data_IF_007454173712
#
_entry.id   IF_007454173712
#
_cell.length_a   1.000
_cell.length_b   1.000
_cell.length_c   1.000
_cell.angle_alpha   90.00
_cell.angle_beta   90.00
_cell.angle_gamma   90.00
#
_symmetry.space_group_name_H-M   'P 1'
#
loop_
_entity.id
_entity.type
_entity.pdbx_description
1 polymer ?
#
# COMPACT_ATOMS: atom_id res chain seq x y z
N UNK A 1 27.34 26.94 18.62
CA UNK A 1 27.35 28.49 17.56
C UNK A 1 28.39 27.77 16.44
N UNK A 2 28.06 27.37 15.45
CA UNK A 2 27.37 27.27 14.57
C UNK A 2 26.32 25.44 14.46
N UNK A 3 25.11 25.45 14.95
CA UNK A 3 25.08 23.83 14.07
C UNK A 3 24.32 23.78 12.75
N UNK A 4 24.61 24.93 12.06
CA UNK A 4 24.65 24.67 11.01
C UNK A 4 25.28 23.81 10.17
N UNK A 5 25.45 22.93 10.23
CA UNK A 5 26.49 21.52 9.58
C UNK A 5 25.44 21.46 8.36
N UNK A 6 26.04 21.85 7.09
CA UNK A 6 25.57 21.45 6.11
C UNK A 6 24.71 20.19 5.82
N UNK A 7 24.19 19.85 6.12
CA UNK A 7 23.52 18.27 5.89
C UNK A 7 23.20 18.15 4.45
N UNK A 8 23.63 17.16 3.98
CA UNK A 8 23.49 17.64 1.92
C UNK A 8 21.92 16.74 2.05
N UNK A 9 21.57 17.24 1.30
CA UNK A 9 20.07 16.13 1.29
C UNK A 9 20.12 15.13 0.45
N UNK A 10 19.22 14.42 0.88
CA UNK A 10 19.06 12.79 0.75
C UNK A 10 19.46 12.28 2.57
N UNK A 11 20.24 13.16 3.58
CA UNK A 11 20.80 12.62 4.94
C UNK A 11 19.56 12.63 5.31
N UNK A 12 19.60 11.21 5.96
CA UNK A 12 18.59 10.55 7.41
C UNK A 12 19.51 10.70 8.65
N UNK A 13 18.56 11.79 9.57
CA UNK A 13 19.04 12.63 10.38
C UNK A 13 18.11 12.82 11.84
N UNK A 14 17.81 13.13 12.24
CA UNK A 14 16.38 13.61 13.57
C UNK A 14 16.15 14.85 13.62
N UNK A 15 17.22 15.61 12.79
CA UNK A 15 17.23 16.77 12.38
C UNK A 15 16.12 17.45 10.93
N UNK A 16 16.74 16.69 10.37
CA UNK A 16 16.29 16.86 8.76
C UNK A 16 15.32 15.71 8.70
N UNK A 17 14.18 16.30 7.90
CA UNK A 17 12.97 15.63 6.93
C UNK A 17 13.56 14.88 5.79
N UNK A 18 13.72 13.43 5.31
CA UNK A 18 14.47 13.18 4.24
C UNK A 18 13.46 12.27 3.69
N UNK A 19 13.05 12.11 1.97
CA UNK A 19 11.76 11.54 1.31
C UNK A 19 12.61 10.09 1.00
N UNK A 20 11.66 9.44 1.12
CA UNK A 20 12.20 7.30 1.06
C UNK A 20 12.91 7.26 -0.33
N UNK A 21 12.36 7.95 -1.19
CA UNK A 21 12.82 7.93 -2.79
C UNK A 21 14.16 9.02 -2.90
N UNK A 22 14.60 9.93 -1.88
CA UNK A 22 15.57 10.75 -1.71
C UNK A 22 17.07 10.22 -1.24
N UNK A 23 16.40 9.28 -0.45
CA UNK A 23 17.40 9.05 0.65
C UNK A 23 18.72 8.38 -0.08
N UNK A 24 20.45 9.17 0.66
CA UNK A 24 20.96 8.29 -0.14
C UNK A 24 21.94 7.90 1.48
N UNK A 25 22.22 8.61 2.36
CA UNK A 25 23.05 7.98 3.75
C UNK A 25 22.32 8.22 5.19
N UNK A 26 22.43 7.42 5.87
CA UNK A 26 22.40 7.47 7.32
C UNK A 26 23.61 8.79 7.68
N UNK A 27 22.73 9.19 8.79
CA UNK A 27 24.40 10.52 9.18
C UNK A 27 23.65 10.00 10.60
N UNK A 28 25.04 9.42 11.47
CA UNK A 28 24.69 8.69 13.02
C UNK A 28 25.65 10.48 13.36
N UNK A 29 24.80 11.24 14.49
CA UNK A 29 25.71 12.55 14.84
C UNK A 29 26.17 11.87 16.22
N UNK A 30 27.55 12.55 16.24
CA UNK A 30 28.00 12.36 18.00
C UNK A 30 28.24 10.68 18.11
N UNK A 31 28.15 10.03 16.75
CA UNK A 31 28.71 8.49 17.21
C UNK A 31 29.79 8.18 18.37
N UNK A 32 30.77 8.82 18.13
CA UNK A 32 32.01 8.24 19.70
C UNK A 32 31.11 8.72 20.71
N UNK A 33 30.24 10.02 20.93
CA UNK A 33 30.05 10.28 22.50
C UNK A 33 28.81 9.30 22.69
N UNK A 34 28.12 8.70 22.03
CA UNK A 34 26.99 7.98 21.97
C UNK A 34 27.53 6.49 22.41
N UNK A 35 28.62 5.91 22.02
CA UNK A 35 29.34 5.09 22.50
C UNK A 35 29.76 4.58 23.66
N UNK A 36 30.37 6.03 24.39
CA UNK A 36 30.79 6.41 25.55
C UNK A 36 30.18 6.58 26.68
N UNK A 37 29.08 7.48 26.55
CA UNK A 37 27.87 7.51 27.21
C UNK A 37 26.93 6.49 27.62
N UNK A 38 27.40 5.49 28.28
CA UNK A 38 26.60 4.25 29.07
C UNK A 38 25.98 4.35 30.00
N UNK A 39 24.91 5.60 30.33
CA UNK A 39 23.69 6.10 31.16
C UNK A 39 22.18 6.36 30.25
N UNK A 40 22.48 5.97 29.03
CA UNK A 40 20.81 5.94 29.06
C UNK A 40 21.07 5.33 27.44
N UNK A 41 20.01 4.41 27.76
CA UNK A 41 19.46 3.23 26.53
C UNK A 41 20.57 2.74 25.41
N UNK A 42 20.46 1.67 25.29
CA UNK A 42 21.14 0.94 24.34
C UNK A 42 20.48 1.43 23.14
N UNK A 43 19.39 1.85 22.79
CA UNK A 43 18.89 2.45 21.45
C UNK A 43 18.75 3.99 21.12
N UNK A 44 19.46 3.93 20.50
CA UNK A 44 19.30 5.61 19.87
C UNK A 44 19.15 5.95 18.68
N UNK A 45 17.85 6.68 18.20
CA UNK A 45 17.18 6.79 17.12
C UNK A 45 18.33 7.95 16.24
N UNK A 46 18.16 7.18 15.26
CA UNK A 46 18.89 8.17 13.35
C UNK A 46 17.72 9.30 13.28
N UNK A 47 16.90 8.60 12.49
CA UNK A 47 15.78 9.67 11.76
C UNK A 47 14.79 8.77 11.14
N UNK A 48 13.83 9.86 10.42
CA UNK A 48 12.48 8.89 9.47
C UNK A 48 12.47 9.47 8.23
N UNK A 49 12.06 8.40 7.42
CA UNK A 49 12.11 8.30 6.23
C UNK A 49 10.29 8.85 6.03
N UNK A 50 9.55 9.93 4.95
CA UNK A 50 8.03 9.45 4.24
C UNK A 50 7.98 9.46 2.85
N UNK A 51 7.15 9.82 2.27
CA UNK A 51 6.62 9.43 0.76
C UNK A 51 4.61 9.84 1.22
N UNK A 52 4.78 11.36 0.39
CA UNK A 52 3.66 12.05 0.47
C UNK A 52 2.93 12.22 1.67
N UNK A 53 3.77 12.83 3.07
CA UNK A 53 3.71 13.29 4.23
C UNK A 53 3.34 11.97 4.74
N UNK A 54 3.17 10.55 4.55
CA UNK A 54 3.33 9.54 5.44
C UNK A 54 4.88 9.16 5.63
N UNK A 55 4.76 8.67 7.05
CA UNK A 55 5.98 8.15 7.08
C UNK A 55 5.65 6.97 7.50
N UNK A 56 7.36 6.38 6.69
CA UNK A 56 7.60 5.02 5.64
C UNK A 56 8.39 4.15 6.57
N UNK A 57 9.62 4.49 6.57
CA UNK A 57 10.77 3.90 7.87
C UNK A 57 11.32 5.14 8.57
N UNK A 58 11.57 4.07 10.40
CA UNK A 58 12.28 4.55 10.94
C UNK A 58 13.53 4.45 11.56
N UNK A 59 14.63 4.63 11.41
CA UNK A 59 15.87 4.27 11.28
C UNK A 59 16.18 4.34 12.71
N UNK A 60 16.85 3.32 13.44
CA UNK A 60 17.83 3.40 14.85
C UNK A 60 19.09 2.39 14.64
N UNK A 61 19.83 2.56 15.96
CA UNK A 61 20.88 2.28 16.04
C UNK A 61 20.89 1.31 17.47
N UNK A 62 21.57 0.21 17.61
CA UNK A 62 22.09 -0.44 19.11
C UNK A 62 23.57 -0.89 18.87
N UNK A 63 24.02 0.16 20.00
CA UNK A 63 25.94 -0.46 20.09
C UNK A 63 25.83 -2.12 21.29
N UNK A 64 26.86 -2.78 21.05
CA UNK A 64 27.02 -3.47 22.02
C UNK A 64 29.09 -3.70 22.24
N UNK A 65 29.36 -4.01 23.11
CA UNK A 65 30.83 -3.90 23.32
C UNK A 65 31.12 -5.69 23.03
N UNK A 66 31.92 -5.72 23.33
CA UNK A 66 32.90 -7.24 22.29
C UNK A 66 33.82 -7.18 23.26
N UNK A 67 34.39 -7.90 24.03
CA UNK A 67 35.55 -8.83 24.95
C UNK A 67 36.82 -9.01 24.21
N UNK A 68 36.73 -8.38 23.06
CA UNK A 68 37.56 -8.60 22.09
C UNK A 68 37.94 -6.83 21.33
N UNK A 69 38.14 -6.16 22.54
CA UNK A 69 37.98 -4.53 21.70
C UNK A 69 37.23 -4.07 20.67
N UNK A 70 36.49 -4.83 20.27
CA UNK A 70 35.35 -4.75 18.64
C UNK A 70 34.11 -4.04 20.02
N UNK A 71 33.39 -3.34 18.77
CA UNK A 71 32.55 -2.60 19.08
C UNK A 71 31.38 -3.06 17.84
N UNK A 72 29.96 -3.56 18.26
CA UNK A 72 28.99 -4.09 17.21
C UNK A 72 28.18 -2.76 17.39
N UNK A 73 27.93 -2.31 15.50
CA UNK A 73 26.82 -1.37 15.49
C UNK A 73 26.22 -1.91 14.44
N UNK A 74 24.83 -2.18 15.62
CA UNK A 74 23.26 -3.31 14.73
C UNK A 74 22.21 -1.95 14.22
N UNK A 75 22.14 -1.80 12.97
CA UNK A 75 20.84 -0.94 12.29
C UNK A 75 19.46 -1.36 12.20
N UNK A 76 18.96 -1.00 12.97
CA UNK A 76 17.03 -1.21 12.33
C UNK A 76 16.17 -0.78 12.02
N UNK A 77 16.02 -0.94 10.99
CA UNK A 77 14.89 -0.33 9.98
C UNK A 77 13.34 -0.87 11.23
N UNK A 78 12.43 0.45 11.30
CA UNK A 78 11.10 0.11 12.07
C UNK A 78 10.22 0.66 10.63
N UNK A 79 9.45 -0.55 10.17
CA UNK A 79 8.16 -0.12 9.15
C UNK A 79 7.18 0.25 9.64
N UNK A 80 6.48 1.54 9.27
CA UNK A 80 5.42 2.00 9.64
C UNK A 80 4.01 1.36 9.25
N UNK A 81 4.15 1.27 8.02
CA UNK A 81 2.95 0.29 7.48
C UNK A 81 3.16 -0.96 6.66
N UNK A 82 1.85 -1.58 6.89
CA UNK A 82 1.76 -3.39 6.43
C UNK A 82 2.43 -3.00 5.24
N UNK A 83 4.01 -4.35 4.61
CA UNK A 83 4.04 -3.94 2.97
C UNK A 83 5.45 -4.47 2.89
N UNK A 84 5.90 -4.51 2.21
CA UNK A 84 7.44 -4.58 1.52
C UNK A 84 8.16 -3.70 1.50
N UNK A 85 9.33 -3.54 1.68
CA UNK A 85 10.08 -2.56 2.40
C UNK A 85 11.49 -3.40 1.62
N UNK A 86 12.32 -2.99 0.66
CA UNK A 86 13.98 -3.19 0.14
C UNK A 86 14.77 -2.36 0.09
N UNK A 87 15.77 -2.44 1.01
CA UNK A 87 17.01 -1.06 1.56
C UNK A 87 18.21 -1.97 1.35
N UNK A 88 18.87 -0.98 0.71
CA UNK A 88 19.91 -1.01 0.26
C UNK A 88 21.00 -0.10 0.81
N UNK A 89 21.78 -1.32 2.03
CA UNK A 89 23.02 -0.61 3.03
C UNK A 89 24.39 -0.87 2.66
N UNK A 90 25.15 -0.34 3.20
CA UNK A 90 26.48 -0.30 2.84
C UNK A 90 27.02 -1.71 3.28
N UNK A 91 27.72 -2.60 2.31
CA UNK A 91 28.11 -3.81 2.73
C UNK A 91 29.59 -4.16 3.43
N UNK A 92 30.21 -2.81 3.63
CA UNK A 92 31.75 -3.24 3.92
C UNK A 92 31.82 -2.32 5.75
N UNK A 93 32.82 -2.62 6.82
CA UNK A 93 33.22 -2.14 7.26
C UNK A 93 34.40 -1.60 7.85
N UNK A 94 34.88 -1.18 6.45
CA UNK A 94 35.88 -0.12 6.45
C UNK A 94 35.65 1.15 5.96
N UNK A 95 36.15 2.12 6.32
CA UNK A 95 35.86 3.56 6.57
C UNK A 95 36.73 4.21 5.67
N UNK A 96 36.56 5.29 5.17
CA UNK A 96 37.40 6.16 4.55
C UNK A 96 36.74 8.28 5.37
N UNK A 97 37.91 8.96 5.39
CA UNK A 97 37.67 10.29 5.61
C UNK A 97 38.39 11.37 4.34
N UNK A 98 37.30 11.76 3.56
CA UNK A 98 37.65 12.91 2.14
C UNK A 98 38.58 14.20 2.77
N UNK A 99 40.03 13.96 3.43
CA UNK A 99 41.09 14.77 3.55
C UNK A 99 40.63 16.31 2.65
N UNK A 100 40.71 15.97 1.85
CA UNK A 100 40.46 17.38 0.30
C UNK A 100 39.78 18.02 0.36
N UNK A 101 38.75 18.12 1.10
CA UNK A 101 37.27 18.85 1.31
C UNK A 101 37.91 19.14 2.98
N UNK A 102 38.01 20.63 3.61
CA UNK A 102 38.14 21.21 4.55
C UNK A 102 36.44 21.14 5.58
N UNK A 103 35.22 20.75 4.60
CA UNK A 103 34.36 21.06 4.59
C UNK A 103 34.18 19.43 5.14
N UNK A 104 34.54 18.46 4.76
CA UNK A 104 34.47 16.83 4.83
C UNK A 104 34.55 16.17 6.02
N UNK A 105 35.73 17.15 6.68
CA UNK A 105 36.57 16.71 7.89
C UNK A 105 36.07 16.40 9.38
N UNK A 106 34.53 16.56 9.00
CA UNK A 106 33.64 16.47 10.18
C UNK A 106 32.93 15.00 10.12
N UNK A 107 33.19 13.89 8.83
CA UNK A 107 32.37 13.19 7.99
C UNK A 107 33.32 12.07 8.31
N UNK A 108 32.70 10.86 8.04
CA UNK A 108 33.75 9.17 8.39
C UNK A 108 32.33 8.52 7.18
N UNK A 109 33.03 8.38 6.29
CA UNK A 109 31.97 7.52 5.40
C UNK A 109 32.44 6.40 5.04
N UNK A 110 31.16 4.96 4.82
CA UNK A 110 31.46 3.96 4.38
C UNK A 110 31.35 3.78 2.84
N UNK A 111 31.80 2.77 2.17
CA UNK A 111 31.85 2.56 0.98
C UNK A 111 30.17 2.60 0.07
N UNK A 112 29.93 3.26 -0.77
CA UNK A 112 28.86 3.16 -1.61
C UNK A 112 28.48 1.64 -2.03
N UNK A 113 29.39 0.48 -1.61
CA UNK A 113 28.93 -0.87 -2.12
C UNK A 113 27.17 -1.58 -1.57
N UNK A 114 26.53 -1.19 -2.02
CA UNK A 114 24.89 -1.93 -1.28
C UNK A 114 24.75 -3.37 -1.10
N UNK A 115 24.31 -3.41 -0.48
CA UNK A 115 23.76 -5.21 -0.13
C UNK A 115 22.58 -4.54 -0.19
N UNK A 116 21.63 -5.55 -0.43
CA UNK A 116 20.20 -5.20 -0.72
C UNK A 116 19.39 -6.33 0.16
N UNK A 117 18.37 -6.11 1.06
CA UNK A 117 17.56 -7.10 1.79
C UNK A 117 16.00 -6.72 1.85
N UNK A 118 15.12 -7.39 1.57
CA UNK A 118 13.47 -7.01 1.41
C UNK A 118 12.93 -7.66 2.72
N UNK A 119 12.46 -6.83 3.48
CA UNK A 119 11.54 -6.90 4.44
C UNK A 119 9.79 -6.47 3.96
N UNK A 120 9.08 -7.93 5.02
CA UNK A 120 7.77 -8.02 4.71
C UNK A 120 7.18 -7.90 6.13
N UNK A 121 6.66 -6.10 6.24
CA UNK A 121 5.99 -5.62 7.59
C UNK A 121 4.53 -6.37 7.51
N UNK A 122 4.18 -7.40 8.65
CA UNK A 122 3.00 -8.27 8.65
C UNK A 122 1.86 -7.49 9.75
N UNK A 123 2.65 -5.88 10.25
CA UNK A 123 2.01 -5.07 10.98
C UNK A 123 2.36 -4.04 11.54
N UNK A 124 1.80 -2.92 11.72
CA UNK A 124 2.42 -1.50 12.09
C UNK A 124 3.74 -1.41 12.93
N UNK A 125 4.66 -0.58 12.81
CA UNK A 125 5.70 -0.15 13.79
C UNK A 125 6.38 -2.07 13.59
N UNK A 126 6.50 -2.34 12.67
CA UNK A 126 7.12 -3.77 13.07
C UNK A 126 8.59 -3.23 12.47
N UNK A 127 9.47 -3.88 13.65
CA UNK A 127 11.06 -3.46 13.34
C UNK A 127 12.13 -4.47 12.63
N UNK A 128 12.83 -4.26 12.14
CA UNK A 128 13.75 -5.43 10.92
C UNK A 128 15.50 -5.23 11.56
N UNK A 129 16.11 -5.78 11.93
CA UNK A 129 17.37 -6.19 11.69
C UNK A 129 17.86 -5.53 10.46
N UNK A 130 18.91 -4.89 10.26
CA UNK A 130 19.46 -4.48 8.32
C UNK A 130 20.66 -5.14 8.41
N UNK A 131 21.83 -4.87 9.87
CA UNK A 131 22.84 -4.69 9.19
C UNK A 131 23.68 -4.78 10.94
N UNK A 132 24.37 -5.45 11.03
CA UNK A 132 25.58 -4.99 12.08
C UNK A 132 26.93 -4.77 11.40
N UNK A 133 27.51 -3.53 11.64
CA UNK A 133 28.75 -3.77 11.28
C UNK A 133 30.18 -3.81 12.75
N UNK A 134 31.04 -3.87 12.41
CA UNK A 134 31.86 -3.83 13.72
C UNK A 134 33.32 -2.88 13.64
N UNK A 135 33.88 -2.10 14.38
CA UNK A 135 34.50 -1.40 14.71
C UNK A 135 35.19 -2.00 15.84
N UNK A 136 36.65 -2.17 15.16
CA UNK A 136 38.11 -1.19 16.12
C UNK A 136 37.64 -0.32 17.53
N UNK A 137 37.89 -0.59 18.50
CA UNK A 137 37.57 0.80 19.74
C UNK A 137 38.82 1.45 19.60
N UNK A 138 40.17 0.77 19.14
CA UNK A 138 41.10 2.18 18.53
C UNK A 138 40.73 2.77 17.92
N UNK A 139 40.32 2.27 16.52
CA UNK A 139 40.13 2.73 15.69
C UNK A 139 39.21 4.19 15.96
N UNK A 140 37.56 3.73 16.78
CA UNK A 140 36.87 4.68 16.47
C UNK A 140 37.32 5.95 17.09
N UNK A 141 38.69 6.25 17.97
CA UNK A 141 39.26 7.49 18.75
C UNK A 141 39.18 8.54 17.54
N UNK A 142 39.35 8.09 15.93
CA UNK A 142 39.41 8.94 14.76
C UNK A 142 38.15 10.02 14.93
N UNK A 143 36.78 9.06 15.30
CA UNK A 143 35.39 9.94 15.09
C UNK A 143 35.44 10.46 15.80
N UNK A 144 36.09 10.65 17.03
CA UNK A 144 36.01 11.77 17.81
C UNK A 144 35.22 13.33 16.84
N UNK A 145 34.21 13.87 17.06
CA UNK A 145 33.37 15.07 16.66
C UNK A 145 32.89 15.01 15.44
N UNK A 146 33.41 13.43 15.29
CA UNK A 146 32.52 13.15 13.78
C UNK A 146 31.52 12.70 13.22
N UNK A 147 30.91 12.74 12.31
CA UNK A 147 29.77 12.27 11.93
C UNK A 147 29.28 11.12 11.03
N UNK A 148 29.30 10.03 11.26
CA UNK A 148 29.71 8.67 10.94
C UNK A 148 28.19 8.39 10.06
N UNK A 149 28.57 8.32 8.52
CA UNK A 149 27.39 8.73 7.37
C UNK A 149 28.24 7.00 6.45
N UNK A 150 26.69 6.39 6.82
CA UNK A 150 26.49 4.89 6.21
C UNK A 150 25.15 4.86 4.81
N UNK A 151 26.20 5.01 4.12
CA UNK A 151 25.40 4.77 2.13
C UNK A 151 23.70 4.20 2.70
N UNK A 152 22.74 4.66 1.70
CA UNK A 152 21.31 3.84 2.03
C UNK A 152 20.45 3.97 0.77
N UNK A 153 19.79 3.03 0.61
CA UNK A 153 19.14 3.60 -0.81
C UNK A 153 17.52 2.51 -0.04
N UNK A 154 16.31 2.97 -0.36
CA UNK A 154 15.15 2.84 0.32
C UNK A 154 14.18 2.49 -0.47
N UNK A 155 13.58 1.28 -1.74
CA UNK A 155 12.80 1.23 -2.10
C UNK A 155 11.08 0.54 -1.18
N UNK A 156 10.39 0.87 -1.57
CA UNK A 156 8.82 1.30 -0.77
C UNK A 156 8.43 0.78 -1.93
N UNK A 157 8.65 -0.58 -2.56
CA UNK A 157 7.86 -0.92 -3.45
C UNK A 157 6.29 -1.81 -2.97
N UNK A 158 5.54 -0.61 -2.70
CA UNK A 158 3.78 -1.38 -2.61
C UNK A 158 4.24 -2.50 -4.37
N UNK A 159 3.94 -4.10 -3.65
CA UNK A 159 3.91 -4.71 -5.14
C UNK A 159 3.08 -4.50 -5.93
N UNK A 160 2.70 -3.86 -6.70
CA UNK A 160 1.57 -3.71 -8.01
C UNK A 160 1.98 -4.87 -8.59
N UNK A 161 1.36 -5.79 -8.69
CA UNK A 161 1.78 -6.94 -9.29
C UNK A 161 1.67 -7.04 -11.07
N UNK A 162 2.97 -7.28 -11.74
CA UNK A 162 3.23 -6.99 -12.54
C UNK A 162 1.84 -7.03 -13.77
N UNK A 163 1.16 -6.37 -14.09
CA UNK A 163 0.45 -6.30 -15.11
C UNK A 163 0.24 -6.93 -16.23
N UNK A 164 1.14 -7.41 -16.75
CA UNK A 164 1.74 -7.99 -17.95
C UNK A 164 1.78 -9.70 -17.82
N UNK A 165 2.30 -9.96 -16.35
CA UNK A 165 2.12 -11.20 -15.84
C UNK A 165 0.41 -12.05 -15.37
N UNK A 166 -0.03 -10.51 -15.14
CA UNK A 166 -1.57 -10.64 -14.74
C UNK A 166 -2.27 -10.89 -16.31
N UNK A 167 -2.01 -10.42 -16.90
CA UNK A 167 -2.64 -10.67 -18.30
C UNK A 167 -2.02 -11.55 -18.44
N UNK A 168 -1.32 -11.67 -19.18
CA UNK A 168 -0.66 -13.28 -19.72
C UNK A 168 -1.28 -14.02 -18.29
N UNK A 169 -1.53 -14.29 -17.37
CA UNK A 169 -2.15 -15.41 -16.82
C UNK A 169 -3.48 -15.35 -17.25
N UNK A 170 -4.09 -14.34 -16.95
CA UNK A 170 -5.65 -14.23 -17.96
C UNK A 170 -5.73 -14.90 -19.05
N UNK A 171 -4.96 -14.26 -20.20
CA UNK A 171 -5.03 -15.03 -20.97
C UNK A 171 -4.98 -16.39 -21.27
N UNK A 172 -3.98 -16.97 -20.36
CA UNK A 172 -3.91 -18.17 -20.69
C UNK A 172 -5.28 -19.02 -19.98
N UNK A 173 -6.22 -18.87 -19.19
CA UNK A 173 -6.96 -19.18 -18.32
C UNK A 173 -8.38 -18.72 -19.04
N UNK A 174 -8.54 -18.03 -20.06
CA UNK A 174 -9.72 -17.40 -20.81
C UNK A 174 -10.15 -18.37 -21.27
N UNK A 175 -11.50 -18.71 -21.23
CA UNK A 175 -11.92 -20.17 -21.47
C UNK A 175 -13.51 -19.76 -22.54
N UNK A 176 -13.83 -18.63 -22.89
CA UNK A 176 -14.73 -18.02 -23.80
C UNK A 176 -14.73 -18.67 -24.89
N UNK A 177 -13.67 -18.61 -25.60
CA UNK A 177 -13.49 -19.33 -27.30
C UNK A 177 -13.85 -20.67 -27.05
N UNK A 178 -13.93 -21.54 -25.70
CA UNK A 178 -14.13 -22.57 -25.68
C UNK A 178 -14.93 -23.11 -25.76
N UNK A 179 -16.17 -22.26 -24.49
CA UNK A 179 -17.49 -22.69 -24.26
C UNK A 179 -18.38 -22.01 -25.10
N UNK A 180 -17.68 -21.15 -26.03
CA UNK A 180 -19.04 -20.62 -26.92
C UNK A 180 -19.07 -21.62 -27.99
N UNK A 181 -18.13 -22.59 -28.29
CA UNK A 181 -18.86 -23.80 -28.87
C UNK A 181 -19.59 -24.94 -28.64
N UNK A 182 -19.32 -24.83 -27.28
CA UNK A 182 -20.66 -25.71 -26.37
C UNK A 182 -22.00 -25.01 -26.76
N UNK A 183 -23.03 -26.12 -26.89
CA UNK A 183 -24.16 -25.77 -27.03
C UNK A 183 -25.26 -25.00 -25.39
N UNK A 184 -25.63 -24.26 -25.52
CA UNK A 184 -26.05 -23.12 -24.37
C UNK A 184 -27.46 -24.29 -24.16
N UNK A 185 -27.48 -24.45 -22.82
CA UNK A 185 -28.26 -25.61 -22.16
C UNK A 185 -29.22 -24.24 -20.52
N UNK A 186 -29.20 -23.49 -20.59
CA UNK A 186 -29.76 -22.17 -19.74
C UNK A 186 -30.34 -21.04 -20.44
N UNK A 187 -31.56 -20.49 -20.10
CA UNK A 187 -31.79 -18.57 -20.56
C UNK A 187 -31.97 -17.84 -19.49
N UNK A 188 -30.88 -16.86 -19.40
CA UNK A 188 -31.13 -15.77 -18.43
C UNK A 188 -32.59 -14.64 -19.26
N UNK A 189 -33.32 -14.46 -18.15
CA UNK A 189 -34.01 -13.36 -19.36
C UNK A 189 -34.03 -12.06 -17.94
N UNK A 190 -34.28 -10.99 -19.32
CA UNK A 190 -33.93 -9.68 -18.70
C UNK A 190 -35.58 -8.96 -18.19
N UNK A 191 -34.80 -7.33 -17.60
CA UNK A 191 -36.20 -7.30 -17.33
C UNK A 191 -36.89 -6.60 -18.53
N UNK A 192 -36.36 -6.32 -19.59
CA UNK A 192 -37.06 -5.96 -21.10
C UNK A 192 -36.96 -7.02 -21.50
N UNK A 193 -37.14 -8.35 -21.12
CA UNK A 193 -37.62 -9.55 -21.43
C UNK A 193 -37.25 -10.34 -22.77
N UNK A 194 -35.44 -9.52 -22.97
CA UNK A 194 -34.66 -10.19 -23.42
C UNK A 194 -34.21 -11.39 -23.36
N UNK A 195 -33.84 -12.27 -24.15
CA UNK A 195 -33.55 -13.87 -23.83
C UNK A 195 -31.86 -14.16 -24.07
N UNK A 196 -31.16 -14.51 -23.24
CA UNK A 196 -30.00 -14.65 -23.25
C UNK A 196 -29.19 -15.65 -22.75
N UNK A 197 -29.33 -16.72 -24.01
CA UNK A 197 -28.76 -18.11 -24.34
C UNK A 197 -27.45 -18.19 -23.28
N UNK A 198 -27.26 -18.78 -22.22
CA UNK A 198 -26.27 -19.66 -21.54
C UNK A 198 -26.02 -20.58 -20.83
N UNK A 199 -25.18 -20.99 -20.14
CA UNK A 199 -24.50 -22.46 -19.50
C UNK A 199 -24.56 -22.41 -18.34
N UNK A 200 -25.35 -23.32 -17.75
CA UNK A 200 -25.69 -23.73 -16.37
C UNK A 200 -24.30 -23.39 -15.31
N UNK A 201 -23.55 -24.26 -16.34
CA UNK A 201 -22.08 -24.84 -15.66
C UNK A 201 -21.49 -23.31 -15.14
N UNK A 202 -21.37 -21.87 -16.15
CA UNK A 202 -20.55 -21.00 -15.69
C UNK A 202 -21.46 -20.37 -14.64
N UNK A 203 -22.34 -20.33 -15.13
CA UNK A 203 -23.61 -19.62 -13.66
C UNK A 203 -23.42 -19.85 -12.48
N UNK A 204 -23.34 -21.32 -12.38
CA UNK A 204 -23.23 -22.36 -11.03
C UNK A 204 -22.25 -21.88 -10.13
N UNK A 205 -21.17 -22.03 -11.21
CA UNK A 205 -19.63 -21.54 -10.11
C UNK A 205 -19.70 -20.26 -9.81
N UNK A 206 -19.99 -18.99 -10.68
CA UNK A 206 -19.04 -17.87 -10.42
C UNK A 206 -20.79 -17.29 -9.20
N UNK A 207 -21.85 -17.76 -9.05
CA UNK A 207 -22.93 -17.24 -8.14
C UNK A 207 -23.34 -18.78 -7.08
N UNK A 208 -23.24 -18.37 -6.03
CA UNK A 208 -24.03 -20.11 -5.72
C UNK A 208 -25.76 -19.18 -5.17
N UNK A 209 -26.06 -17.83 -5.35
CA UNK A 209 -27.46 -17.88 -5.24
C UNK A 209 -28.07 -18.34 -6.18
N UNK A 210 -27.53 -18.11 -7.78
CA UNK A 210 -27.73 -18.58 -8.89
C UNK A 210 -27.65 -19.88 -9.44
N UNK A 211 -27.03 -20.45 -8.58
CA UNK A 211 -26.68 -21.67 -8.15
C UNK A 211 -27.47 -22.56 -7.66
N UNK A 212 -28.24 -22.35 -6.25
CA UNK A 212 -29.49 -22.46 -5.30
C UNK A 212 -30.89 -22.65 -5.94
N UNK A 213 -30.95 -21.33 -6.48
CA UNK A 213 -31.93 -20.94 -7.49
C UNK A 213 -32.46 -22.38 -8.70
N UNK A 214 -31.26 -22.50 -9.60
CA UNK A 214 -31.42 -23.52 -10.70
C UNK A 214 -31.44 -24.59 -9.83
N UNK A 215 -30.64 -25.03 -8.74
CA UNK A 215 -31.42 -26.79 -8.38
C UNK A 215 -32.55 -26.65 -7.92
N UNK A 216 -32.84 -25.58 -7.25
CA UNK A 216 -34.68 -25.79 -6.39
C UNK A 216 -35.60 -25.30 -7.41
N UNK A 217 -35.73 -24.42 -8.35
CA UNK A 217 -37.11 -24.53 -9.14
C UNK A 217 -36.99 -25.25 -10.39
N UNK A 218 -35.93 -25.76 -11.09
CA UNK A 218 -35.73 -26.85 -12.21
C UNK A 218 -35.84 -26.29 -13.41
N UNK A 219 -36.01 -25.23 -13.29
CA UNK A 219 -36.66 -24.47 -14.50
C UNK A 219 -35.06 -24.08 -15.65
N UNK A 220 -35.36 -24.79 -16.97
CA UNK A 220 -34.28 -24.29 -17.69
C UNK A 220 -34.03 -22.78 -18.25
N UNK A 221 -35.02 -21.65 -17.32
CA UNK A 221 -35.21 -20.29 -17.33
C UNK A 221 -34.61 -19.36 -16.17
N UNK A 222 -33.93 -18.36 -15.94
CA UNK A 222 -34.52 -17.56 -14.73
C UNK A 222 -34.90 -16.17 -15.27
N UNK A 223 -35.71 -15.75 -14.62
CA UNK A 223 -35.58 -14.06 -15.08
C UNK A 223 -34.89 -12.82 -13.50
N UNK A 224 -34.30 -12.10 -14.34
CA UNK A 224 -33.47 -11.48 -13.84
C UNK A 224 -33.65 -10.23 -13.88
N UNK A 225 -33.83 -9.40 -12.96
CA UNK A 225 -34.74 -7.73 -12.24
C UNK A 225 -33.23 -6.72 -13.03
N UNK A 226 -32.86 -6.93 -14.10
CA UNK A 226 -31.87 -5.95 -14.73
C UNK A 226 -32.08 -5.27 -16.37
N UNK A 227 -31.43 -4.52 -16.49
CA UNK A 227 -31.51 -3.47 -18.30
C UNK A 227 -30.97 -4.84 -18.81
N UNK A 228 -30.71 -4.90 -20.10
CA UNK A 228 -30.41 -5.51 -21.04
C UNK A 228 -28.77 -5.06 -21.57
N UNK A 229 -28.23 -4.11 -21.07
CA UNK A 229 -26.70 -3.80 -21.15
C UNK A 229 -26.30 -4.15 -20.00
N UNK A 230 -26.63 -3.75 -18.80
CA UNK A 230 -26.15 -4.44 -17.80
C UNK A 230 -26.13 -6.37 -17.43
N UNK A 231 -27.25 -6.79 -17.85
CA UNK A 231 -27.42 -8.32 -18.42
C UNK A 231 -25.94 -8.60 -19.32
N UNK A 232 -25.13 -7.16 -20.39
CA UNK A 232 -24.21 -7.95 -21.15
C UNK A 232 -23.25 -7.90 -20.94
N UNK A 233 -23.33 -6.74 -19.86
CA UNK A 233 -21.82 -7.08 -19.44
C UNK A 233 -21.31 -7.72 -17.88
N UNK A 234 -22.24 -8.54 -17.48
CA UNK A 234 -22.31 -9.58 -16.62
C UNK A 234 -22.10 -10.74 -16.83
N UNK A 235 -22.67 -11.01 -18.61
CA UNK A 235 -22.34 -12.02 -19.14
C UNK A 235 -20.97 -12.50 -19.81
N UNK A 236 -20.26 -11.00 -20.19
CA UNK A 236 -19.43 -10.73 -20.34
C UNK A 236 -17.88 -11.00 -18.78
N UNK A 237 -18.61 -10.88 -17.80
CA UNK A 237 -17.44 -10.88 -16.76
C UNK A 237 -17.78 -12.45 -16.05
N UNK A 238 -19.18 -13.13 -16.48
CA UNK A 238 -19.17 -14.65 -16.32
C UNK A 238 -18.25 -15.51 -17.31
N UNK A 239 -18.20 -15.05 -18.45
CA UNK A 239 -17.11 -16.11 -19.40
C UNK A 239 -15.73 -15.90 -19.77
N UNK A 240 -15.18 -14.06 -18.92
CA UNK A 240 -14.08 -13.94 -19.31
C UNK A 240 -13.38 -13.47 -18.10
N UNK A 241 -14.01 -13.36 -16.73
CA UNK A 241 -13.45 -13.08 -15.32
C UNK A 241 -13.06 -11.38 -15.44
N UNK A 242 -13.32 -10.52 -16.34
CA UNK A 242 -12.71 -9.51 -16.49
C UNK A 242 -14.18 -8.44 -17.34
N UNK A 243 -13.83 -6.73 -16.98
CA UNK A 243 -15.23 -6.22 -17.78
C UNK A 243 -13.73 -5.26 -18.17
N UNK A 244 -14.44 -4.93 -19.51
CA UNK A 244 -13.09 -4.37 -20.60
C UNK A 244 -13.60 -3.05 -20.34
N UNK A 245 -14.46 -2.60 -20.59
CA UNK A 245 -15.09 -0.89 -20.79
C UNK A 245 -15.39 -0.50 -19.29
N UNK A 246 -15.03 -0.84 -17.98
CA UNK A 246 -15.28 -0.65 -16.67
C UNK A 246 -15.99 0.65 -16.42
N UNK A 247 -15.20 1.57 -16.97
CA UNK A 247 -14.77 2.98 -16.71
C UNK A 247 -16.24 3.64 -17.43
N UNK A 248 -16.73 3.12 -17.97
CA UNK A 248 -17.95 3.86 -18.88
C UNK A 248 -19.17 3.10 -17.74
N UNK A 249 -18.95 2.09 -17.51
CA UNK A 249 -20.31 1.27 -16.52
C UNK A 249 -20.44 2.10 -15.18
N UNK A 250 -22.13 1.94 -15.11
CA UNK A 250 -22.50 2.35 -13.91
C UNK A 250 -21.77 1.66 -12.42
N UNK A 251 -20.56 1.39 -12.00
CA UNK A 251 -19.91 0.58 -10.99
C UNK A 251 -20.76 0.50 -9.73
N UNK A 252 -22.11 1.51 -9.74
CA UNK A 252 -22.41 1.08 -8.34
C UNK A 252 -23.73 0.53 -8.38
N UNK A 253 -24.42 0.36 -9.43
CA UNK A 253 -25.40 -1.02 -10.56
C UNK A 253 -24.75 -2.47 -10.15
N UNK A 254 -23.37 -1.91 -11.50
CA UNK A 254 -22.43 -3.23 -11.23
C UNK A 254 -22.14 -4.37 -9.70
N UNK A 255 -22.28 -3.25 -8.98
CA UNK A 255 -21.78 -3.75 -7.22
C UNK A 255 -23.15 -3.88 -6.66
N UNK A 256 -23.99 -3.71 -6.83
CA UNK A 256 -25.55 -4.34 -6.33
C UNK A 256 -25.94 -5.74 -7.03
N UNK A 257 -25.26 -5.66 -7.85
CA UNK A 257 -25.50 -6.93 -9.14
C UNK A 257 -24.31 -8.27 -8.05
N UNK A 258 -23.63 -7.41 -7.93
CA UNK A 258 -22.29 -9.00 -7.81
C UNK A 258 -22.86 -9.31 -6.40
N UNK A 259 -23.34 -8.14 -5.55
CA UNK A 259 -23.44 -8.53 -4.02
C UNK A 259 -24.95 -9.24 -4.04
N UNK A 260 -26.20 -8.69 -4.60
CA UNK A 260 -27.19 -9.72 -4.86
C UNK A 260 -26.98 -10.87 -5.30
N UNK A 261 -26.27 -11.69 -6.48
CA UNK A 261 -25.78 -12.75 -6.89
C UNK A 261 -24.70 -13.07 -6.02
N UNK A 262 -24.02 -12.39 -5.25
CA UNK A 262 -22.90 -12.99 -4.47
C UNK A 262 -21.71 -13.65 -5.36
N UNK A 263 -21.43 -12.86 -6.24
CA UNK A 263 -20.78 -12.89 -7.33
C UNK A 263 -19.34 -12.35 -6.56
N UNK A 264 -18.67 -12.87 -5.69
CA UNK A 264 -17.30 -12.05 -4.57
C UNK A 264 -16.21 -11.80 -5.94
N UNK A 265 -16.08 -12.54 -6.91
CA UNK A 265 -14.95 -12.01 -7.90
C UNK A 265 -14.73 -10.57 -8.27
N UNK A 266 -16.58 -10.38 -9.00
CA UNK A 266 -16.64 -9.57 -9.44
C UNK A 266 -17.18 -8.05 -8.58
N UNK A 267 -17.20 -8.34 -7.51
CA UNK A 267 -17.50 -7.47 -6.41
C UNK A 267 -16.22 -6.88 -6.07
N UNK A 268 -15.11 -7.85 -5.92
CA UNK A 268 -13.78 -7.35 -5.53
C UNK A 268 -12.87 -6.76 -6.58
N UNK A 269 -13.13 -7.13 -8.20
CA UNK A 269 -13.10 -6.12 -9.27
C UNK A 269 -13.63 -4.78 -9.29
N UNK A 270 -14.69 -4.95 -8.96
CA UNK A 270 -15.12 -3.04 -8.42
C UNK A 270 -14.96 -2.55 -7.77
N UNK A 271 -14.67 -3.23 -6.76
CA UNK A 271 -14.15 -2.13 -5.44
C UNK A 271 -12.45 -2.02 -5.69
N UNK A 272 -11.94 -2.57 -6.60
CA UNK A 272 -10.52 -2.23 -6.28
C UNK A 272 -10.37 -1.45 -7.93
N UNK A 273 -11.46 -0.97 -8.54
CA UNK A 273 -11.28 0.11 -9.39
C UNK A 273 -11.88 0.85 -8.91
N UNK A 274 -13.00 0.96 -7.97
CA UNK A 274 -13.20 2.40 -7.46
C UNK A 274 -12.17 3.29 -6.62
N UNK A 275 -11.69 2.17 -5.73
CA UNK A 275 -10.47 2.64 -4.72
C UNK A 275 -9.20 3.27 -5.82
N UNK A 276 -9.60 3.10 -6.83
CA UNK A 276 -8.01 4.07 -7.57
C UNK A 276 -8.98 5.21 -8.36
N UNK A 277 -9.80 5.02 -8.61
CA UNK A 277 -10.75 5.63 -9.45
C UNK A 277 -11.79 7.08 -8.71
N UNK A 278 -11.38 6.74 -7.24
CA UNK A 278 -12.02 8.19 -6.24
C UNK A 278 -11.36 9.77 -6.66
N UNK A 279 -12.77 10.17 -7.14
CA UNK A 279 -12.95 11.63 -7.69
C UNK A 279 -13.63 12.54 -6.75
N UNK A 280 -13.39 13.71 -6.11
CA UNK A 280 -14.27 15.00 -5.67
C UNK A 280 -15.49 14.02 -5.72
N UNK A 281 -16.10 14.16 -6.90
CA UNK A 281 -17.70 13.89 -7.59
C UNK A 281 -18.27 13.25 -6.89
N UNK A 282 -17.43 11.82 -7.10
CA UNK A 282 -18.14 10.15 -7.37
C UNK A 282 -18.01 9.73 -5.38
N UNK A 283 -16.93 10.43 -4.83
CA UNK A 283 -16.56 10.23 -3.65
C UNK A 283 -18.24 9.91 -2.31
N UNK A 284 -18.62 10.85 -2.46
CA UNK A 284 -20.03 10.70 -1.55
C UNK A 284 -20.79 9.61 -2.16
N UNK A 285 -20.88 8.97 -3.27
CA UNK A 285 -21.39 8.23 -4.07
C UNK A 285 -20.90 6.68 -3.64
N UNK A 286 -20.19 6.92 -3.67
CA UNK A 286 -19.20 5.86 -3.52
C UNK A 286 -19.27 5.17 -2.03
N UNK A 287 -19.17 6.15 -1.16
CA UNK A 287 -19.34 6.04 0.34
C UNK A 287 -20.70 5.79 0.73
N UNK A 288 -21.48 6.26 0.29
CA UNK A 288 -23.14 5.59 0.46
C UNK A 288 -23.17 4.46 -0.51
N UNK A 289 -22.65 4.23 -1.30
CA UNK A 289 -22.51 2.34 -1.89
C UNK A 289 -21.90 1.54 -0.89
N UNK A 290 -20.44 1.95 -0.41
CA UNK A 290 -19.56 1.17 0.70
C UNK A 290 -20.49 0.61 1.49
N UNK A 291 -21.40 1.92 2.39
CA UNK A 291 -22.05 1.95 3.77
C UNK A 291 -22.89 0.80 3.48
N UNK A 292 -23.80 0.92 2.42
CA UNK A 292 -25.22 0.28 1.89
C UNK A 292 -24.73 -0.73 1.81
N UNK A 293 -23.60 -1.42 1.19
CA UNK A 293 -23.59 -3.16 1.31
C UNK A 293 -22.57 -3.35 1.68
N UNK A 294 -21.88 -2.49 3.03
CA UNK A 294 -20.85 -2.66 4.01
C UNK A 294 -19.65 -3.26 3.49
N UNK A 295 -19.30 -2.83 2.49
CA UNK A 295 -17.80 -2.83 2.10
C UNK A 295 -16.67 -2.04 2.74
N UNK A 296 -16.54 -2.78 4.33
CA UNK A 296 -15.19 -1.79 5.26
C UNK A 296 -14.20 -0.96 4.41
N UNK A 297 -13.59 -1.83 3.94
CA UNK A 297 -12.81 -1.20 2.89
C UNK A 297 -12.43 -0.47 2.34
N UNK A 298 -13.52 -0.21 1.22
CA UNK A 298 -14.03 0.65 0.55
C UNK A 298 -14.27 1.66 1.67
N UNK A 299 -14.96 1.49 1.86
CA UNK A 299 -15.72 3.09 3.06
C UNK A 299 -14.55 3.34 3.81
N UNK A 300 -13.74 2.25 4.25
CA UNK A 300 -12.68 3.15 5.36
C UNK A 300 -11.20 4.49 4.15
N UNK A 301 -11.69 3.58 2.44
CA UNK A 301 -10.86 4.21 1.89
C UNK A 301 -11.37 5.29 1.38
N UNK A 302 -12.38 5.66 1.30
CA UNK A 302 -13.23 6.73 1.09
C UNK A 302 -13.36 8.08 1.90
N UNK A 303 -13.63 7.40 3.08
CA UNK A 303 -13.50 8.32 4.17
C UNK A 303 -12.32 9.03 4.01
N UNK A 304 -11.22 8.34 4.39
CA UNK A 304 -9.88 8.74 3.97
C UNK A 304 -9.50 9.84 2.58
N UNK A 305 -9.95 9.79 2.18
CA UNK A 305 -10.08 10.17 0.87
C UNK A 305 -10.63 11.69 1.09
N UNK A 306 -12.12 11.38 1.58
CA UNK A 306 -12.96 12.53 1.93
C UNK A 306 -12.35 13.71 2.46
N UNK A 307 -11.55 13.15 3.72
CA UNK A 307 -10.59 14.02 5.04
C UNK A 307 -9.92 14.81 4.38
N UNK A 308 -8.89 14.23 3.54
CA UNK A 308 -8.04 14.80 2.62
C UNK A 308 -7.84 15.82 1.35
N UNK A 309 -9.36 15.98 1.57
CA UNK A 309 -10.22 16.66 0.32
C UNK A 309 -11.22 17.32 0.74
N UNK A 310 -11.29 18.65 1.64
CA UNK A 310 -12.07 19.62 2.02
C UNK A 310 -13.04 20.44 1.30
N UNK A 311 -12.86 20.71 -0.20
CA UNK A 311 -13.90 20.75 -1.34
C UNK A 311 -14.53 19.74 -1.39
N UNK A 312 -15.01 18.51 -0.89
CA UNK A 312 -15.51 17.57 -1.17
C UNK A 312 -17.07 17.98 -0.83
N UNK A 313 -17.08 18.98 0.64
CA UNK A 313 -18.33 19.28 1.13
C UNK A 313 -19.04 20.37 0.33
N UNK A 314 -18.19 21.35 -0.42
CA UNK A 314 -19.24 22.49 -0.95
C UNK A 314 -19.58 21.48 -2.90
N UNK A 315 -19.94 20.45 -2.34
CA UNK A 315 -20.45 19.47 -3.94
C UNK A 315 -21.99 19.70 -3.91
N UNK A 316 -22.53 19.61 -4.74
CA UNK A 316 -24.14 18.94 -4.95
C UNK A 316 -24.40 17.61 -3.91
N UNK A 317 -23.25 16.69 -4.29
CA UNK A 317 -23.49 15.61 -3.64
C UNK A 317 -23.88 15.55 -2.52
N UNK A 318 -23.35 16.15 -1.65
CA UNK A 318 -23.09 16.71 0.08
C UNK A 318 -24.25 17.25 0.37
N UNK A 319 -25.23 18.38 -0.70
CA UNK A 319 -26.22 19.06 0.21
C UNK A 319 -27.85 17.92 -0.37
N UNK A 320 -27.53 17.09 -1.07
CA UNK A 320 -28.54 16.11 -1.61
C UNK A 320 -27.92 15.06 -0.36
N UNK A 321 -27.46 14.43 0.19
CA UNK A 321 -27.37 13.95 1.24
C UNK A 321 -28.37 13.28 2.43
N UNK A 322 -28.73 12.39 2.40
CA UNK A 322 -30.14 12.33 3.19
C UNK A 322 -29.67 10.67 3.86
N UNK A 323 -28.49 10.52 3.89
CA UNK A 323 -28.11 9.03 4.93
C UNK A 323 -27.28 9.58 6.49
N UNK A 324 -28.31 9.98 7.09
CA UNK A 324 -28.09 10.34 8.47
C UNK A 324 -27.01 9.42 9.29
N UNK A 325 -27.22 7.98 9.16
CA UNK A 325 -25.84 7.00 9.50
C UNK A 325 -24.70 7.30 8.85
N UNK A 326 -24.18 7.48 7.54
CA UNK A 326 -23.53 7.94 7.11
C UNK A 326 -22.73 9.40 7.12
N UNK A 327 -23.25 9.94 7.47
CA UNK A 327 -23.32 11.56 7.55
C UNK A 327 -22.65 11.44 9.02
N UNK A 328 -22.76 10.90 10.37
CA UNK A 328 -22.32 10.29 11.48
C UNK A 328 -21.17 9.95 11.46
N UNK A 329 -20.72 9.11 10.90
CA UNK A 329 -20.03 8.47 10.53
C UNK A 329 -18.80 8.83 10.49
N UNK A 330 -18.95 9.88 8.96
CA UNK A 330 -17.71 10.55 8.47
C UNK A 330 -17.85 11.36 9.03
N UNK A 331 -18.70 12.61 10.43
CA UNK A 331 -18.58 13.12 11.34
C UNK A 331 -17.43 12.63 12.47
N UNK A 332 -17.71 11.65 12.69
CA UNK A 332 -16.99 11.33 13.66
C UNK A 332 -15.35 10.62 13.20
N UNK A 333 -15.32 10.81 12.24
CA UNK A 333 -14.11 9.81 11.29
C UNK A 333 -13.60 11.38 11.35
N UNK A 334 -13.85 12.46 10.93
CA UNK A 334 -12.90 13.35 10.48
C UNK A 334 -12.96 14.28 12.25
N UNK A 335 -13.68 13.73 13.13
CA UNK A 335 -13.12 14.60 14.55
C UNK A 335 -12.50 13.82 14.86
N UNK A 336 -11.99 12.42 15.02
CA UNK A 336 -11.33 11.66 15.47
C UNK A 336 -9.54 11.96 14.36
N UNK A 337 -9.56 12.19 13.13
CA UNK A 337 -8.44 12.92 12.61
C UNK A 337 -8.02 13.99 13.02
N UNK A 338 -9.09 14.93 13.39
CA UNK A 338 -8.25 16.15 14.05
C UNK A 338 -8.25 16.14 15.75
N UNK A 339 -8.19 14.56 15.95
CA UNK A 339 -7.59 15.00 17.52
C UNK A 339 -5.94 14.04 17.63
N UNK A 340 -5.50 13.63 16.32
CA UNK A 340 -4.70 12.72 16.25
C UNK A 340 -3.96 13.51 15.30
N UNK A 341 -3.85 14.47 14.89
CA UNK A 341 -3.12 15.57 14.46
C UNK A 341 -2.93 16.67 15.95
#
# INVERSE_FOLDING_TARGET
>A
MDQSMMLEEGSITNIQECQSNSANKLCLLKFYYMLNNAIKKNKHDIGGTYTDSKADVWFYVTTTDCLAHNVLLNIFACVREVGFVTIGISDSNKWYTDNNDKKLNYYVFLPDSLCWQTFKATKRDESFHIRTYVFDRDCLQSFENKTLCIPIKIDISTFKLDQNIVDSVKNKHNIDAVIKKEKPDYTLVSADHKKFLTHKIILCMNSPVIRDTIKSTHKEEMFIDIDNETMDILMEYLYTGTIKDIENCDCTNLLQIAHTFQIKGMSALIELYIKQNITIKNAFDIAMTAHKYQLLDVQKHVCEFIQQNQQIFETDTWNNLNDVGLIKQILKDTIKSKKNN
#
